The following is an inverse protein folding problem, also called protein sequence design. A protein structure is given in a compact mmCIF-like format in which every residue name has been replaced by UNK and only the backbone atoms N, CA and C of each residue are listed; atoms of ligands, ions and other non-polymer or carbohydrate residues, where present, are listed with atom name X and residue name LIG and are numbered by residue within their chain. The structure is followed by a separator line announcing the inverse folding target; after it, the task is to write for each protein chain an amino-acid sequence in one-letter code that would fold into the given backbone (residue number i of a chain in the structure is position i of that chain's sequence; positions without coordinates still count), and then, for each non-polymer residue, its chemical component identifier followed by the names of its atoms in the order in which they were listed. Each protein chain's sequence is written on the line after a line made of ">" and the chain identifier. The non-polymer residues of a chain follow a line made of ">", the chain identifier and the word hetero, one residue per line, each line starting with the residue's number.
data_IF_821485235975
#
_entry.id   IF_821485235975
#
_cell.length_a   1.000
_cell.length_b   1.000
_cell.length_c   1.000
_cell.angle_alpha   90.00
_cell.angle_beta   90.00
_cell.angle_gamma   90.00
#
_symmetry.space_group_name_H-M   'P 1'
#
loop_
_entity.id
_entity.type
_entity.pdbx_description
1 polymer ?
#
# COMPACT_ATOMS: atom_id res chain seq x y z
N UNK A 1 -61.63 4.12 -30.34
CA UNK A 1 -61.23 3.34 -29.51
C UNK A 1 -59.39 3.68 -29.58
N UNK A 2 -59.07 4.25 -28.64
CA UNK A 2 -57.32 4.26 -28.48
C UNK A 2 -57.30 3.79 -26.88
N UNK A 3 -56.63 2.67 -26.45
CA UNK A 3 -56.47 2.27 -25.24
C UNK A 3 -54.77 2.30 -24.74
N UNK A 4 -54.80 3.47 -23.72
CA UNK A 4 -53.61 3.87 -23.34
C UNK A 4 -53.22 3.21 -21.99
N UNK A 5 -52.37 2.22 -22.49
CA UNK A 5 -51.51 1.19 -21.55
C UNK A 5 -50.76 2.81 -20.64
N UNK A 6 -51.19 3.10 -19.47
CA UNK A 6 -50.22 3.97 -18.35
C UNK A 6 -48.96 2.68 -18.27
N UNK A 7 -47.91 2.99 -18.34
CA UNK A 7 -46.77 2.40 -18.06
C UNK A 7 -46.22 3.08 -16.62
N UNK A 8 -46.82 2.33 -15.34
CA UNK A 8 -46.14 2.66 -13.93
C UNK A 8 -45.22 2.08 -13.98
N UNK A 9 -43.99 3.31 -14.00
CA UNK A 9 -42.75 3.04 -13.52
C UNK A 9 -42.55 2.92 -12.43
N UNK A 10 -42.70 2.52 -11.26
CA UNK A 10 -42.34 2.44 -10.00
C UNK A 10 -41.07 2.93 -9.67
N UNK A 11 -41.65 4.59 -9.53
CA UNK A 11 -40.19 5.36 -8.62
C UNK A 11 -39.69 4.05 -7.55
N UNK A 12 -39.32 3.53 -6.94
CA UNK A 12 -38.53 2.58 -6.45
C UNK A 12 -37.03 3.20 -6.74
N UNK A 13 -35.95 3.85 -6.24
CA UNK A 13 -34.88 3.39 -5.29
C UNK A 13 -33.95 4.82 -5.05
N UNK A 14 -34.93 6.21 -5.46
CA UNK A 14 -33.43 7.25 -5.06
C UNK A 14 -33.24 7.28 -3.90
N UNK A 15 -34.26 6.97 -2.68
CA UNK A 15 -33.55 6.83 -1.76
C UNK A 15 -32.91 5.54 -0.92
N UNK A 16 -33.18 4.53 -1.08
CA UNK A 16 -32.54 3.40 -1.28
C UNK A 16 -30.68 3.17 -1.51
N UNK A 17 -30.61 3.37 -2.06
CA UNK A 17 -29.32 3.96 -3.16
C UNK A 17 -28.13 4.87 -2.45
N UNK A 18 -29.03 5.84 -1.94
CA UNK A 18 -28.33 7.23 -0.95
C UNK A 18 -28.24 6.83 0.61
N UNK A 19 -29.18 5.21 0.92
CA UNK A 19 -28.68 4.80 2.12
C UNK A 19 -27.70 3.48 1.87
N UNK A 20 -27.92 2.98 1.41
CA UNK A 20 -26.27 2.39 1.03
C UNK A 20 -25.28 2.68 0.84
N UNK A 21 -25.33 3.87 0.13
CA UNK A 21 -23.77 4.59 -0.10
C UNK A 21 -23.34 5.16 1.41
N UNK A 22 -24.03 5.55 2.60
CA UNK A 22 -23.99 5.90 3.84
C UNK A 22 -22.87 4.76 4.67
N UNK A 23 -23.82 3.41 4.34
CA UNK A 23 -23.60 2.58 5.10
C UNK A 23 -22.04 1.67 4.53
N UNK A 24 -21.60 2.29 3.70
CA UNK A 24 -20.30 1.95 3.11
C UNK A 24 -18.99 2.23 3.65
N UNK A 25 -17.94 1.60 4.61
CA UNK A 25 -17.16 1.65 5.80
C UNK A 25 -15.91 2.61 4.87
N UNK A 26 -15.89 2.46 3.75
CA UNK A 26 -15.02 3.32 2.52
C UNK A 26 -15.31 3.45 1.53
N UNK A 27 -15.86 4.38 0.90
CA UNK A 27 -15.60 4.97 -0.81
C UNK A 27 -15.29 4.62 -1.80
N UNK A 28 -15.31 4.31 -2.86
CA UNK A 28 -13.67 3.93 -3.84
C UNK A 28 -13.58 5.03 -3.89
N UNK A 29 -14.15 6.84 -3.63
CA UNK A 29 -13.41 7.61 -3.80
C UNK A 29 -11.73 7.80 -2.63
N UNK A 30 -12.13 6.96 -1.53
CA UNK A 30 -11.45 6.93 -0.18
C UNK A 30 -10.57 6.19 -0.69
N UNK A 31 -11.05 5.02 -0.92
CA UNK A 31 -10.19 3.54 -0.99
C UNK A 31 -8.89 4.36 -2.51
N UNK A 32 -9.42 5.05 -3.10
CA UNK A 32 -8.13 5.73 -4.22
C UNK A 32 -7.29 6.78 -3.50
N UNK A 33 -8.06 7.66 -2.62
CA UNK A 33 -6.95 8.58 -1.88
C UNK A 33 -6.57 8.08 -1.03
N UNK A 34 -6.41 7.16 -0.06
CA UNK A 34 -5.74 6.46 0.64
C UNK A 34 -4.56 5.81 -0.07
N UNK A 35 -4.80 5.41 -1.67
CA UNK A 35 -3.64 4.30 -2.37
C UNK A 35 -3.09 5.93 -2.53
N UNK A 36 -3.17 6.87 -2.75
CA UNK A 36 -2.81 8.04 -3.66
C UNK A 36 -1.76 8.71 -2.20
N UNK A 37 -2.37 8.69 -1.03
CA UNK A 37 -1.39 9.07 0.22
C UNK A 37 -0.60 8.32 0.36
N UNK A 38 -0.86 7.00 0.09
CA UNK A 38 0.44 5.71 0.64
C UNK A 38 1.78 5.70 -0.48
N UNK A 39 1.22 6.08 -1.67
CA UNK A 39 2.03 6.13 -2.92
C UNK A 39 2.83 7.22 -2.54
N UNK A 40 1.99 8.23 -2.66
CA UNK A 40 3.47 9.74 -2.26
C UNK A 40 4.08 9.49 -0.93
N UNK A 41 3.83 8.59 0.20
CA UNK A 41 5.01 8.24 0.69
C UNK A 41 6.07 7.68 0.53
N UNK A 42 5.36 6.68 0.01
CA UNK A 42 6.70 5.67 -0.98
C UNK A 42 7.40 5.79 -1.64
N UNK A 43 7.16 6.55 -2.63
CA UNK A 43 7.93 7.02 -3.71
C UNK A 43 8.35 8.52 -3.48
N UNK A 44 8.25 9.59 -2.76
CA UNK A 44 8.97 10.30 -1.97
C UNK A 44 9.82 9.74 -1.28
N UNK A 45 10.29 8.71 -0.02
CA UNK A 45 11.04 7.84 0.69
C UNK A 45 11.88 6.93 0.14
N UNK A 46 11.60 6.46 -1.01
CA UNK A 46 12.84 5.66 -2.05
C UNK A 46 13.61 6.67 -2.57
N UNK A 47 13.06 7.87 -3.08
CA UNK A 47 14.15 8.90 -3.20
C UNK A 47 14.87 9.15 -2.32
N UNK A 48 14.37 10.00 -1.20
CA UNK A 48 15.14 10.52 0.05
C UNK A 48 16.00 9.75 0.29
N UNK A 49 15.75 8.44 1.03
CA UNK A 49 16.26 7.75 1.58
C UNK A 49 17.74 7.08 0.80
N UNK A 50 17.47 7.33 -0.44
CA UNK A 50 19.32 7.30 -1.03
C UNK A 50 19.99 8.50 -1.19
N UNK A 51 19.88 9.96 -0.39
CA UNK A 51 20.67 10.93 -0.28
C UNK A 51 21.53 10.84 0.81
N UNK A 52 22.48 11.11 0.50
CA UNK A 52 23.24 11.74 2.00
C UNK A 52 23.04 13.53 2.14
N UNK A 53 23.49 13.55 3.59
CA UNK A 53 23.50 12.56 4.74
C UNK A 53 22.32 12.70 5.59
N UNK A 54 21.02 12.58 4.38
CA UNK A 54 19.63 12.00 5.32
C UNK A 54 19.63 10.92 5.89
N UNK A 55 18.59 10.91 6.78
CA UNK A 55 18.09 9.81 7.69
C UNK A 55 17.26 8.70 7.11
N UNK A 56 18.15 7.49 7.31
CA UNK A 56 17.60 6.44 6.54
C UNK A 56 16.71 5.49 7.89
N UNK A 57 15.45 5.42 6.89
CA UNK A 57 14.90 3.67 8.18
C UNK A 57 14.03 3.15 6.73
N UNK A 58 13.31 2.12 7.25
CA UNK A 58 13.22 0.75 6.27
C UNK A 58 12.14 0.23 7.13
N UNK A 59 11.23 -0.63 6.81
CA UNK A 59 10.16 -1.56 7.28
C UNK A 59 10.90 -2.57 7.48
N UNK A 60 12.05 -3.31 7.34
CA UNK A 60 12.90 -4.57 7.90
C UNK A 60 13.42 -4.80 9.09
N UNK A 61 13.97 -3.60 9.36
CA UNK A 61 14.66 -3.78 10.83
C UNK A 61 14.74 -2.42 11.65
N UNK A 62 14.85 -2.41 12.48
CA UNK A 62 14.78 -1.15 13.76
C UNK A 62 16.16 -0.71 13.83
N UNK A 63 16.60 0.11 13.78
CA UNK A 63 18.05 0.76 13.97
C UNK A 63 18.31 2.22 14.81
N UNK A 64 18.84 1.81 15.83
CA UNK A 64 18.79 3.10 17.08
C UNK A 64 19.64 3.72 16.36
N UNK A 65 20.41 4.02 15.92
CA UNK A 65 21.54 4.96 15.28
C UNK A 65 20.75 6.33 13.98
N UNK A 66 19.49 4.89 13.47
CA UNK A 66 18.69 6.14 12.72
C UNK A 66 17.53 6.96 13.44
N UNK A 67 17.17 6.54 14.69
CA UNK A 67 16.63 7.10 15.30
C UNK A 67 16.85 7.99 16.42
N UNK A 68 18.16 7.66 16.47
CA UNK A 68 19.09 9.26 17.45
C UNK A 68 19.54 10.23 16.34
N UNK A 69 19.52 9.73 14.88
CA UNK A 69 19.83 10.87 13.95
C UNK A 69 18.63 11.83 14.19
N UNK A 70 17.71 11.68 13.49
CA UNK A 70 16.47 11.83 13.40
C UNK A 70 15.70 12.78 14.71
N UNK A 71 16.35 11.82 15.71
CA UNK A 71 16.09 12.77 16.61
C UNK A 71 17.39 14.31 17.14
N UNK A 72 18.17 14.13 16.54
CA UNK A 72 19.13 15.16 16.53
C UNK A 72 18.71 16.21 15.53
N UNK A 73 18.38 15.35 14.25
CA UNK A 73 17.13 16.42 13.18
C UNK A 73 16.76 17.61 13.70
N UNK A 74 15.15 16.58 14.95
CA UNK A 74 14.19 17.47 15.70
C UNK A 74 15.13 18.71 16.65
N UNK A 75 15.71 17.96 17.14
CA UNK A 75 16.77 18.90 18.28
C UNK A 75 17.23 20.66 16.95
N UNK A 76 17.79 20.14 16.45
CA UNK A 76 18.67 20.74 15.23
C UNK A 76 18.04 22.32 14.50
N UNK A 77 19.02 23.31 14.33
CA UNK A 77 18.45 24.25 13.01
C UNK A 77 17.51 23.70 12.21
N UNK A 78 16.21 23.83 11.48
CA UNK A 78 15.87 23.48 10.41
C UNK A 78 16.68 24.15 9.22
N UNK A 79 17.15 22.81 8.37
CA UNK A 79 17.96 23.53 7.12
C UNK A 79 17.38 23.01 5.59
N UNK A 80 17.58 23.26 4.80
CA UNK A 80 16.91 23.17 3.54
C UNK A 80 16.97 21.36 3.59
N UNK A 81 17.09 20.72 4.19
CA UNK A 81 17.35 19.08 4.05
C UNK A 81 16.30 18.59 5.01
N UNK A 82 15.49 19.50 5.94
CA UNK A 82 14.67 19.08 7.14
C UNK A 82 13.54 17.86 6.67
N UNK A 83 13.01 18.65 5.26
CA UNK A 83 12.59 17.67 4.99
C UNK A 83 12.32 16.61 4.51
N UNK A 84 13.59 16.41 3.24
CA UNK A 84 14.07 15.03 3.39
C UNK A 84 14.63 14.09 4.36
N UNK A 85 14.60 14.70 5.46
CA UNK A 85 14.94 13.83 6.69
C UNK A 85 13.52 13.10 7.30
N UNK A 86 12.11 14.08 6.98
CA UNK A 86 10.98 13.68 7.34
C UNK A 86 10.51 12.52 6.08
N UNK A 87 10.71 13.01 5.13
CA UNK A 87 10.31 11.67 4.25
C UNK A 87 11.00 10.66 4.10
N UNK A 88 11.92 10.67 4.62
CA UNK A 88 13.16 9.87 4.56
C UNK A 88 12.53 8.39 5.85
N UNK A 89 12.34 8.84 6.77
CA UNK A 89 12.62 8.41 7.79
C UNK A 89 10.93 7.71 7.71
N UNK A 90 9.77 8.59 7.16
CA UNK A 90 8.35 8.54 7.65
C UNK A 90 7.58 8.10 6.47
N UNK A 91 7.89 8.18 5.16
CA UNK A 91 7.21 7.93 4.16
C UNK A 91 7.16 6.34 3.83
N UNK A 92 7.80 5.54 3.89
CA UNK A 92 8.08 3.86 3.73
C UNK A 92 6.76 3.84 4.78
N UNK A 93 6.26 4.29 6.01
CA UNK A 93 4.46 3.86 6.41
C UNK A 93 3.58 3.89 5.15
N UNK A 94 3.77 4.08 4.02
CA UNK A 94 2.80 4.09 3.41
C UNK A 94 2.23 2.49 2.95
N UNK A 95 3.36 1.40 2.94
CA UNK A 95 3.49 0.42 2.87
C UNK A 95 2.32 -0.35 3.40
N UNK A 96 2.06 0.04 4.93
CA UNK A 96 0.97 -0.42 6.00
C UNK A 96 -0.08 -0.37 5.03
N UNK A 97 -0.19 0.62 4.82
CA UNK A 97 -1.76 1.33 4.45
C UNK A 97 -2.03 0.66 2.64
N UNK A 98 -0.95 0.10 2.05
CA UNK A 98 -1.69 -0.85 1.03
C UNK A 98 -1.71 -2.07 0.92
N UNK A 99 -1.03 -2.74 2.33
CA UNK A 99 -1.18 -4.08 3.07
C UNK A 99 -2.45 -3.94 3.25
N UNK A 100 -3.21 -2.99 4.67
CA UNK A 100 -4.44 -2.54 4.63
C UNK A 100 -5.86 -2.86 3.33
N UNK A 101 -5.36 -2.17 2.68
CA UNK A 101 -6.20 -1.98 1.70
C UNK A 101 -6.25 -2.57 0.52
N UNK A 102 -5.55 -3.80 0.82
CA UNK A 102 -5.62 -5.49 -0.17
C UNK A 102 -5.71 -6.26 0.44
N UNK A 103 -5.75 -6.19 1.84
CA UNK A 103 -7.31 -6.98 2.95
C UNK A 103 -8.24 -6.54 2.46
N UNK A 104 -8.50 -4.97 3.11
CA UNK A 104 -9.89 -4.84 2.97
C UNK A 104 -10.72 -5.05 1.49
N UNK A 105 -10.10 -4.55 0.42
CA UNK A 105 -10.70 -5.17 -0.53
C UNK A 105 -11.11 -6.67 -1.12
N UNK A 106 -9.82 -7.66 -0.79
CA UNK A 106 -10.32 -9.18 -0.91
C UNK A 106 -11.46 -9.12 0.25
N UNK A 107 -11.91 -8.79 1.61
CA UNK A 107 -13.06 -9.41 2.13
C UNK A 107 -14.12 -8.47 1.86
N UNK A 108 -13.75 -7.18 0.83
CA UNK A 108 -15.11 -6.61 0.73
C UNK A 108 -15.46 -7.64 -0.39
N UNK A 109 -14.72 -7.90 -1.97
CA UNK A 109 -14.89 -8.50 -2.90
C UNK A 109 -15.40 -10.05 -2.70
N UNK A 110 -14.84 -10.52 -1.94
CA UNK A 110 -14.88 -11.91 -1.65
C UNK A 110 -16.20 -12.32 -0.49
N UNK A 111 -16.06 -11.61 0.55
CA UNK A 111 -16.66 -12.05 1.43
C UNK A 111 -18.41 -11.40 1.82
N UNK A 112 -18.56 -10.37 1.53
CA UNK A 112 -19.25 -9.21 1.41
C UNK A 112 -20.30 -8.86 0.06
N UNK A 113 -20.05 -8.83 -0.86
CA UNK A 113 -20.42 -9.10 -1.80
C UNK A 113 -20.92 -10.28 -2.27
N UNK A 114 -21.71 -10.44 -1.68
CA UNK A 114 -22.93 -11.75 -2.45
C UNK A 114 -24.06 -11.07 -3.84
N UNK A 115 -23.77 -12.08 -4.39
CA UNK A 115 -24.77 -11.73 -5.88
C UNK A 115 -26.13 -11.98 -5.16
N UNK A 116 -27.09 -11.37 -5.74
CA UNK A 116 -28.12 -11.06 -5.51
C UNK A 116 -28.68 -11.99 -6.55
N UNK A 117 -29.09 -13.50 -6.22
CA UNK A 117 -28.74 -14.43 -6.75
C UNK A 117 -30.53 -15.47 -6.43
N UNK A 118 -31.58 -15.79 -6.57
CA UNK A 118 -32.37 -16.25 -5.70
C UNK A 118 -31.96 -17.51 -4.99
N UNK A 119 -32.61 -17.54 -3.67
CA UNK A 119 -32.27 -18.54 -2.72
C UNK A 119 -32.24 -20.41 -3.76
N UNK A 120 -32.76 -20.60 -4.92
CA UNK A 120 -32.92 -21.70 -5.55
C UNK A 120 -31.70 -22.25 -6.28
N UNK A 121 -30.62 -21.02 -6.62
CA UNK A 121 -29.49 -21.29 -6.93
C UNK A 121 -27.93 -21.45 -6.17
N UNK A 122 -28.53 -21.25 -5.37
CA UNK A 122 -27.23 -21.26 -3.83
C UNK A 122 -26.72 -22.64 -3.67
N UNK A 123 -26.90 -23.96 -4.38
CA UNK A 123 -26.61 -25.24 -3.61
C UNK A 123 -24.93 -25.29 -4.77
N UNK A 124 -24.57 -24.62 -5.45
CA UNK A 124 -23.77 -24.89 -6.17
C UNK A 124 -22.34 -23.30 -6.11
N UNK A 125 -22.83 -22.44 -4.71
CA UNK A 125 -21.46 -21.65 -4.56
C UNK A 125 -20.59 -22.20 -4.33
N UNK A 126 -19.67 -22.79 -4.82
CA UNK A 126 -18.53 -23.57 -5.03
C UNK A 126 -17.72 -22.54 -4.02
N UNK A 127 -16.86 -23.48 -3.15
CA UNK A 127 -15.48 -22.57 -2.30
C UNK A 127 -14.98 -22.06 -3.47
N UNK A 128 -14.27 -20.85 -3.50
CA UNK A 128 -13.58 -20.20 -4.37
C UNK A 128 -12.46 -21.02 -4.21
N UNK A 129 -12.27 -21.87 -5.52
CA UNK A 129 -11.08 -22.72 -6.03
C UNK A 129 -9.92 -21.96 -5.34
N UNK A 130 -9.02 -22.32 -4.30
CA UNK A 130 -7.82 -22.54 -4.14
C UNK A 130 -6.34 -21.70 -4.96
N UNK A 131 -6.55 -22.99 -6.24
CA UNK A 131 -5.64 -22.65 -7.15
C UNK A 131 -6.16 -21.45 -7.86
N UNK A 132 -6.83 -21.95 -8.69
CA UNK A 132 -8.10 -20.46 -9.26
C UNK A 132 -7.61 -18.99 -8.60
N UNK A 133 -7.45 -19.13 -7.61
CA UNK A 133 -7.92 -17.78 -7.12
C UNK A 133 -6.18 -17.42 -6.76
N UNK A 134 -5.07 -18.01 -6.69
CA UNK A 134 -3.82 -17.66 -6.63
C UNK A 134 -3.44 -17.34 -7.51
N UNK A 135 -3.16 -18.65 -8.80
CA UNK A 135 -2.72 -18.49 -10.04
C UNK A 135 -3.77 -16.72 -10.80
N UNK A 136 -5.05 -16.42 -10.22
CA UNK A 136 -5.34 -15.18 -10.73
C UNK A 136 -4.54 -13.89 -9.84
N UNK A 137 -4.49 -13.85 -8.68
CA UNK A 137 -3.43 -13.07 -8.23
C UNK A 137 -2.48 -12.44 -8.29
N UNK A 138 -1.51 -14.57 -8.62
CA UNK A 138 -0.21 -14.15 -9.49
C UNK A 138 0.25 -13.38 -10.32
N UNK A 139 -0.82 -13.59 -11.29
CA UNK A 139 -1.19 -13.11 -12.94
C UNK A 139 -1.17 -11.02 -12.95
N UNK A 140 -2.30 -11.38 -12.09
CA UNK A 140 -2.40 -9.63 -11.53
C UNK A 140 -0.98 -9.10 -11.22
N UNK A 141 -0.46 -9.46 -10.10
CA UNK A 141 1.02 -8.86 -9.62
C UNK A 141 1.70 -9.03 -10.52
N UNK A 142 2.00 -10.16 -11.61
CA UNK A 142 3.16 -10.36 -12.69
C UNK A 142 2.49 -9.31 -13.61
N UNK A 143 1.82 -8.72 -14.26
CA UNK A 143 0.77 -8.10 -14.67
C UNK A 143 1.38 -6.77 -14.37
N UNK A 144 1.83 -6.41 -13.01
CA UNK A 144 1.83 -5.32 -12.86
C UNK A 144 2.92 -5.08 -12.92
N UNK A 145 4.08 -6.12 -12.76
CA UNK A 145 5.52 -5.82 -12.47
C UNK A 145 6.16 -6.15 -13.41
N UNK A 146 5.68 -6.85 -14.73
CA UNK A 146 6.75 -7.42 -15.27
C UNK A 146 7.26 -5.67 -16.22
N UNK A 147 6.23 -4.95 -16.37
CA UNK A 147 6.20 -3.71 -17.26
C UNK A 147 7.48 -2.92 -16.73
N UNK A 148 7.77 -2.76 -15.68
CA UNK A 148 8.12 -1.86 -14.92
C UNK A 148 9.79 -2.61 -14.29
N UNK A 149 10.26 -4.08 -14.66
CA UNK A 149 11.13 -4.98 -14.42
C UNK A 149 11.95 -4.41 -15.64
N UNK A 150 11.58 -5.15 -16.74
CA UNK A 150 12.08 -4.99 -18.33
C UNK A 150 12.06 -3.55 -18.13
N UNK A 151 11.76 -2.34 -18.00
CA UNK A 151 12.26 -1.25 -18.33
C UNK A 151 13.32 -0.88 -17.59
N UNK A 152 13.00 -1.29 -16.32
CA UNK A 152 14.54 -0.91 -15.12
C UNK A 152 15.36 -1.03 -15.60
N UNK A 153 15.31 -2.79 -15.72
CA UNK A 153 16.52 -3.41 -16.22
C UNK A 153 17.60 -2.82 -17.28
N UNK A 154 16.50 -2.22 -18.31
CA UNK A 154 17.45 -1.76 -19.76
C UNK A 154 17.80 -0.60 -19.00
N UNK A 155 17.55 0.59 -18.13
CA UNK A 155 18.00 1.40 -17.59
C UNK A 155 18.92 1.12 -16.65
N UNK A 156 19.19 0.18 -16.17
CA UNK A 156 20.15 -0.32 -15.16
C UNK A 156 21.71 -0.35 -16.04
N UNK A 157 21.07 -1.13 -17.06
CA UNK A 157 22.51 -1.61 -17.98
C UNK A 157 22.77 -0.46 -18.19
N UNK A 158 22.62 0.79 -18.89
CA UNK A 158 22.73 1.92 -19.16
C UNK A 158 23.35 2.89 -18.28
N UNK A 159 23.22 2.58 -17.12
CA UNK A 159 23.71 3.84 -15.79
C UNK A 159 24.28 2.86 -15.05
N UNK A 160 25.89 4.09 -14.29
CA UNK A 160 26.21 3.95 -13.38
C UNK A 160 26.25 2.84 -12.50
N UNK A 161 26.54 2.16 -12.47
CA UNK A 161 27.06 1.37 -11.37
C UNK A 161 25.75 0.20 -11.17
N UNK A 162 25.70 -0.96 -12.79
CA UNK A 162 24.40 -1.85 -13.26
C UNK A 162 24.85 -2.99 -11.89
N UNK A 163 23.57 -2.98 -11.49
CA UNK A 163 23.41 -4.80 -10.70
C UNK A 163 23.39 -5.65 -11.31
N UNK A 164 24.28 -6.56 -10.97
CA UNK A 164 24.76 -7.72 -11.05
C UNK A 164 23.74 -9.08 -10.90
N UNK A 165 23.32 -9.26 -12.57
CA UNK A 165 21.56 -9.98 -11.87
C UNK A 165 22.25 -11.31 -12.72
N UNK A 166 21.77 -12.49 -11.37
CA UNK A 166 21.82 -13.64 -11.65
C UNK A 166 20.69 -14.25 -11.99
N UNK A 167 20.84 -15.35 -12.47
CA UNK A 167 19.68 -16.18 -13.15
C UNK A 167 18.39 -16.64 -11.95
N UNK A 168 18.59 -16.54 -10.86
CA UNK A 168 18.06 -17.76 -10.05
C UNK A 168 17.54 -16.21 -9.58
N UNK A 169 18.02 -15.03 -9.14
CA UNK A 169 17.18 -13.93 -8.85
C UNK A 169 16.33 -13.16 -9.64
N UNK A 170 16.42 -13.44 -11.38
CA UNK A 170 15.40 -13.31 -11.79
C UNK A 170 14.37 -14.16 -12.21
N UNK A 171 14.49 -15.24 -11.99
CA UNK A 171 13.67 -16.43 -11.90
C UNK A 171 12.98 -16.55 -10.46
N UNK A 172 13.10 -16.09 -9.44
CA UNK A 172 13.03 -15.69 -8.02
C UNK A 172 11.46 -14.74 -8.09
N UNK A 173 12.22 -13.13 -8.81
CA UNK A 173 11.61 -12.30 -9.27
C UNK A 173 9.98 -12.56 -10.05
N UNK A 174 10.56 -13.20 -11.26
CA UNK A 174 9.30 -13.41 -12.21
C UNK A 174 8.74 -14.43 -11.38
N UNK A 175 8.79 -15.19 -10.43
CA UNK A 175 8.11 -16.25 -10.15
C UNK A 175 7.36 -16.09 -8.60
N UNK A 176 7.80 -14.47 -8.19
CA UNK A 176 7.11 -13.76 -6.94
C UNK A 176 7.82 -14.12 -5.81
N UNK A 177 8.77 -15.21 -5.60
CA UNK A 177 9.10 -15.68 -4.52
C UNK A 177 10.96 -15.14 -3.87
N UNK A 178 10.86 -14.15 -4.67
CA UNK A 178 12.43 -13.84 -4.65
C UNK A 178 12.90 -13.45 -2.74
N UNK A 179 11.82 -12.88 -2.03
CA UNK A 179 11.81 -13.00 -0.65
C UNK A 179 11.85 -13.99 0.02
N UNK A 180 11.80 -15.06 -0.41
CA UNK A 180 12.42 -16.61 0.35
C UNK A 180 13.62 -17.37 0.10
N UNK A 181 14.09 -16.34 -0.84
CA UNK A 181 15.30 -16.85 -1.35
C UNK A 181 16.58 -16.06 -0.29
N UNK A 182 18.27 -16.84 0.07
CA UNK A 182 18.81 -16.14 0.74
C UNK A 182 19.31 -14.16 0.57
N UNK A 183 19.28 -13.69 1.70
CA UNK A 183 20.04 -12.68 1.43
C UNK A 183 19.08 -11.41 0.28
N UNK A 184 18.24 -11.26 0.60
CA UNK A 184 17.25 -10.65 0.31
C UNK A 184 17.48 -9.18 -0.29
N UNK A 185 17.80 -8.38 0.65
CA UNK A 185 18.45 -7.60 0.40
C UNK A 185 19.09 -6.82 -0.81
N UNK A 186 20.02 -8.17 -2.04
CA UNK A 186 21.48 -8.00 -2.77
C UNK A 186 20.27 -8.69 -3.55
N UNK A 187 19.51 -9.56 -4.30
CA UNK A 187 18.75 -10.13 -4.77
C UNK A 187 17.56 -9.49 -5.23
N UNK A 188 16.65 -8.72 -4.39
CA UNK A 188 15.48 -7.90 -5.05
C UNK A 188 15.87 -6.67 -5.32
N UNK A 189 16.27 -6.80 -6.83
CA UNK A 189 16.26 -5.36 -7.54
C UNK A 189 15.35 -5.23 -9.00
N UNK A 190 14.71 -4.05 -8.67
CA UNK A 190 15.11 -2.88 -8.19
C UNK A 190 14.26 -3.05 -6.27
N UNK A 191 14.56 -2.59 -5.76
CA UNK A 191 14.59 -3.00 -4.12
C UNK A 191 12.84 -3.22 -3.58
N UNK A 192 12.12 -2.03 -4.14
CA UNK A 192 10.90 -1.80 -3.89
C UNK A 192 9.90 -3.00 -4.31
N UNK A 193 10.52 -3.91 -4.90
CA UNK A 193 10.07 -5.41 -5.61
C UNK A 193 9.67 -6.50 -4.79
N UNK A 194 10.10 -6.38 -3.53
CA UNK A 194 10.29 -7.11 -2.65
C UNK A 194 8.60 -7.46 -2.26
N UNK A 195 7.95 -5.59 -2.61
CA UNK A 195 6.51 -6.23 -2.05
C UNK A 195 5.48 -6.55 -2.93
N UNK A 196 6.00 -7.00 -4.55
CA UNK A 196 5.17 -8.08 -5.33
C UNK A 196 5.27 -9.78 -4.61
N UNK A 197 6.79 -9.78 -4.07
CA UNK A 197 6.57 -11.67 -3.30
C UNK A 197 6.09 -11.56 -1.85
N UNK A 198 5.94 -10.54 -1.17
CA UNK A 198 5.01 -10.26 0.02
C UNK A 198 3.65 -10.19 -0.10
N UNK A 199 2.81 -9.64 -0.81
CA UNK A 199 1.72 -9.87 -1.58
C UNK A 199 1.34 -11.24 -2.13
N UNK A 200 2.22 -12.05 -2.63
CA UNK A 200 1.36 -12.91 -2.92
C UNK A 200 1.57 -14.28 -1.95
N UNK A 201 2.24 -14.08 -0.99
CA UNK A 201 1.77 -14.78 0.43
C UNK A 201 1.06 -14.44 0.95
N UNK A 202 1.01 -13.16 0.97
CA UNK A 202 -0.29 -12.78 1.97
C UNK A 202 -1.58 -13.49 1.34
N UNK A 203 -1.68 -13.15 -0.02
CA UNK A 203 -2.91 -13.61 -0.47
C UNK A 203 -3.19 -15.22 -0.48
N UNK A 204 -1.69 -15.84 -0.33
CA UNK A 204 -2.29 -17.30 -0.40
C UNK A 204 -2.37 -17.78 1.54
N UNK A 205 -2.01 -16.58 2.61
CA UNK A 205 -2.38 -16.54 4.05
C UNK A 205 -3.71 -16.65 3.69
N UNK A 206 -4.33 -15.35 3.26
CA UNK A 206 -5.25 -14.78 3.42
C UNK A 206 -6.54 -16.01 2.95
N UNK A 207 -6.48 -16.68 1.75
CA UNK A 207 -6.98 -17.63 1.05
C UNK A 207 -7.01 -19.48 1.98
N UNK A 208 -6.14 -19.27 2.37
CA UNK A 208 -5.68 -20.41 3.05
C UNK A 208 -6.28 -20.37 5.08
N UNK A 209 -6.32 -19.62 5.30
CA UNK A 209 -6.14 -19.47 6.75
C UNK A 209 -7.07 -18.32 7.25
N UNK A 210 -7.65 -17.60 6.49
CA UNK A 210 -8.73 -15.96 6.90
C UNK A 210 -10.27 -16.24 5.93
N UNK A 211 -10.28 -16.82 5.04
CA UNK A 211 -11.28 -16.31 3.97
C UNK A 211 -12.22 -17.08 4.68
N UNK A 212 -13.70 -16.33 5.03
CA UNK A 212 -14.93 -16.90 5.50
C UNK A 212 -14.33 -17.57 7.04
N UNK A 213 -12.99 -17.57 8.03
CA UNK A 213 -12.44 -18.29 9.20
C UNK A 213 -12.86 -17.52 10.37
N UNK A 214 -13.22 -17.95 11.25
CA UNK A 214 -13.71 -17.17 12.42
C UNK A 214 -12.88 -15.94 13.04
N UNK A 215 -12.86 -14.70 13.57
CA UNK A 215 -11.82 -13.44 13.54
C UNK A 215 -10.57 -14.01 14.25
N UNK A 216 -10.80 -15.03 15.59
CA UNK A 216 -10.18 -15.62 16.17
C UNK A 216 -8.74 -15.83 15.40
N UNK A 217 -8.94 -16.79 14.42
CA UNK A 217 -7.33 -17.06 13.19
C UNK A 217 -6.77 -16.19 12.94
N UNK A 218 -7.77 -14.58 12.55
CA UNK A 218 -6.96 -13.70 12.27
C UNK A 218 -6.28 -12.95 13.26
N UNK A 219 -7.00 -12.75 14.52
CA UNK A 219 -5.85 -12.18 15.59
C UNK A 219 -4.42 -13.92 16.09
N UNK A 220 -4.95 -15.00 16.17
CA UNK A 220 -3.85 -15.88 16.37
C UNK A 220 -2.94 -15.69 15.22
N UNK A 221 -3.20 -15.51 14.11
CA UNK A 221 -1.68 -15.41 12.93
C UNK A 221 -1.14 -13.76 13.46
N UNK A 222 -1.85 -12.68 13.57
CA UNK A 222 -1.09 -11.67 14.07
C UNK A 222 0.04 -12.14 15.59
N UNK A 223 -0.45 -12.83 16.07
CA UNK A 223 -0.14 -12.52 17.70
C UNK A 223 1.41 -13.51 17.27
N UNK A 224 1.26 -14.77 16.52
CA UNK A 224 1.99 -15.63 16.36
C UNK A 224 3.31 -15.11 15.41
N UNK A 225 2.77 -14.01 14.39
CA UNK A 225 3.33 -13.40 13.81
C UNK A 225 4.70 -12.35 14.30
N UNK A 226 4.00 -11.99 15.50
CA UNK A 226 4.60 -10.77 16.39
C UNK A 226 5.27 -11.87 16.99
N UNK A 227 5.07 -12.19 17.81
CA UNK A 227 6.08 -13.36 18.35
C UNK A 227 7.41 -13.44 17.87
N UNK A 228 7.18 -14.12 16.36
CA UNK A 228 8.38 -14.31 15.82
C UNK A 228 9.02 -13.28 15.61
N UNK A 229 8.85 -12.02 15.24
CA UNK A 229 9.58 -11.03 15.63
C UNK A 229 10.36 -10.64 16.64
N UNK A 230 9.43 -10.24 17.82
CA UNK A 230 9.92 -10.11 19.08
C UNK A 230 10.80 -10.73 19.26
N UNK A 231 10.71 -12.63 19.02
CA UNK A 231 12.29 -13.36 19.41
C UNK A 231 13.45 -12.92 18.82
N UNK A 232 13.25 -12.45 17.12
CA UNK A 232 15.04 -11.50 17.26
C UNK A 232 15.18 -10.23 17.59
N UNK A 233 16.67 -10.00 17.25
CA UNK A 233 17.39 -9.09 17.70
C UNK A 233 16.61 -7.64 16.68
N UNK A 234 16.65 -6.57 17.26
CA UNK A 234 16.39 -5.11 16.41
C UNK A 234 16.71 -5.46 14.63
N UNK A 235 18.44 -5.11 15.12
CA UNK A 235 19.20 -5.13 13.61
C UNK A 235 19.41 -6.02 13.36
N UNK A 236 19.12 -7.78 13.54
CA UNK A 236 19.44 -8.66 12.74
C UNK A 236 18.88 -8.79 11.51
N UNK A 237 19.69 -9.81 10.91
CA UNK A 237 19.40 -10.18 9.67
C UNK A 237 18.00 -11.39 9.50
N UNK A 238 18.31 -11.60 10.80
CA UNK A 238 16.93 -12.68 10.80
C UNK A 238 15.65 -12.07 11.04
N UNK A 239 15.75 -10.86 12.01
CA UNK A 239 14.22 -10.04 11.55
C UNK A 239 13.89 -9.14 10.10
N UNK A 240 14.87 -9.03 9.77
CA UNK A 240 14.77 -8.63 8.06
C UNK A 240 14.76 -9.39 7.23
N UNK A 241 15.04 -10.74 7.44
CA UNK A 241 14.17 -11.96 6.44
C UNK A 241 12.83 -12.31 6.66
N UNK A 242 12.31 -12.16 8.21
CA UNK A 242 10.98 -12.25 8.95
C UNK A 242 10.00 -11.02 8.02
N UNK A 243 10.51 -9.83 8.29
CA UNK A 243 9.89 -8.62 7.56
C UNK A 243 9.97 -8.51 6.02
N UNK A 244 11.06 -9.26 5.16
CA UNK A 244 10.56 -9.03 3.83
C UNK A 244 9.16 -9.97 3.53
N UNK A 245 8.85 -11.20 4.46
CA UNK A 245 7.61 -11.64 3.99
C UNK A 245 6.54 -11.69 4.95
N UNK A 246 5.52 -12.38 4.87
CA UNK A 246 3.98 -12.36 5.42
C UNK A 246 4.18 -11.92 6.64
N UNK A 247 4.82 -12.20 7.62
CA UNK A 247 5.12 -12.24 9.08
C UNK A 247 4.96 -10.41 9.27
N UNK A 248 5.91 -9.75 8.55
CA UNK A 248 5.98 -8.45 8.66
C UNK A 248 4.83 -7.74 8.34
N UNK A 249 3.87 -8.04 6.90
CA UNK A 249 3.34 -7.53 6.86
C UNK A 249 1.73 -7.80 7.66
N UNK A 250 1.75 -9.23 8.33
CA UNK A 250 0.19 -9.80 8.80
C UNK A 250 -0.02 -8.42 9.39
N UNK A 251 0.12 -7.57 10.63
CA UNK A 251 -0.49 -7.06 11.22
C UNK A 251 -1.37 -5.83 10.51
N UNK A 252 -0.97 -4.78 9.14
CA UNK A 252 -1.64 -4.30 8.74
C UNK A 252 -2.69 -4.64 7.44
N UNK A 253 -2.14 -6.11 7.09
CA UNK A 253 -3.23 -7.06 6.76
C UNK A 253 -4.25 -7.42 7.17
N UNK A 254 -3.96 -8.06 8.18
CA UNK A 254 -5.05 -9.00 9.08
C UNK A 254 -5.96 -7.32 9.91
N UNK A 255 -5.40 -6.25 10.19
CA UNK A 255 -6.32 -5.22 10.32
C UNK A 255 -7.04 -4.66 9.27
N UNK A 256 -6.71 -5.16 7.94
CA UNK A 256 -7.67 -4.84 7.09
C UNK A 256 -9.27 -5.80 6.83
N UNK A 257 -8.38 -7.09 7.11
CA UNK A 257 -9.74 -7.80 7.56
C UNK A 257 -10.54 -7.75 8.76
N UNK A 258 -10.24 -7.36 9.51
CA UNK A 258 -11.44 -7.45 10.49
C UNK A 258 -12.04 -5.75 10.41
N UNK A 259 -11.48 -5.07 10.08
CA UNK A 259 -12.11 -3.47 9.75
C UNK A 259 -13.04 -3.81 8.21
N UNK A 260 -13.12 -4.89 7.82
CA UNK A 260 -14.00 -4.52 6.69
C UNK A 260 -15.33 -5.68 7.56
N UNK A 261 -14.91 -6.68 8.38
CA UNK A 261 -16.00 -7.22 9.03
C UNK A 261 -16.63 -6.59 9.76
N UNK A 262 -16.30 -5.93 11.08
CA UNK A 262 -16.63 -5.32 12.09
C UNK A 262 -16.33 -4.17 12.22
N UNK A 263 -15.94 -3.51 11.55
CA UNK A 263 -15.94 -1.68 11.81
C UNK A 263 -16.71 -1.15 11.24
N UNK A 264 -17.23 -0.18 12.10
CA UNK A 264 -18.60 1.15 12.08
C UNK A 264 -17.83 1.89 11.89
N UNK A 265 -19.13 3.04 10.90
CA UNK A 265 -18.34 4.45 10.30
C UNK A 265 -18.75 5.37 12.08
N UNK A 266 -17.39 5.98 11.96
CA UNK A 266 -17.05 6.78 13.59
C UNK A 266 -17.84 8.29 12.97
N UNK A 267 -17.80 9.16 13.89
CA UNK A 267 -18.08 10.14 14.32
C UNK A 267 -17.10 11.54 13.77
N UNK A 268 -17.43 12.15 12.81
CA UNK A 268 -16.61 13.34 12.83
C UNK A 268 -15.36 13.59 14.14
N UNK A 269 -16.49 14.22 14.98
CA UNK A 269 -15.61 14.27 16.27
C UNK A 269 -14.45 13.39 16.33
N UNK A 270 -14.60 11.40 16.30
CA UNK A 270 -14.34 10.61 16.59
C UNK A 270 -12.75 10.31 15.74
N UNK A 271 -13.31 10.76 14.59
CA UNK A 271 -12.42 10.84 13.53
C UNK A 271 -11.09 11.93 13.80
N UNK A 272 -11.41 13.08 14.25
CA UNK A 272 -10.51 14.19 14.87
C UNK A 272 -9.62 13.76 15.80
N UNK A 273 -10.22 13.15 16.67
CA UNK A 273 -9.27 12.88 17.66
C UNK A 273 -8.92 11.58 17.58
N UNK A 274 -9.20 10.32 16.55
CA UNK A 274 -7.83 9.51 16.70
C UNK A 274 -7.11 10.04 15.57
N UNK A 275 -7.43 11.04 15.04
CA UNK A 275 -6.30 11.13 14.16
C UNK A 275 -4.99 11.99 14.82
N UNK A 276 -5.68 12.84 15.25
CA UNK A 276 -4.66 13.59 16.56
C UNK A 276 -3.53 12.85 17.14
N UNK A 277 -4.63 11.85 18.13
CA UNK A 277 -3.43 10.76 18.73
C UNK A 277 -2.76 10.10 18.33
N UNK A 278 -3.08 9.26 16.49
CA UNK A 278 -2.37 8.71 16.21
C UNK A 278 -1.42 9.32 15.83
N UNK A 279 -1.19 10.87 15.25
CA UNK A 279 -0.23 11.35 15.05
C UNK A 279 0.74 11.50 16.10
N UNK A 280 0.55 11.59 17.09
CA UNK A 280 1.18 11.63 18.18
C UNK A 280 1.81 10.07 19.10
N UNK A 281 1.00 8.89 18.31
CA UNK A 281 1.43 7.83 18.98
C UNK A 281 2.47 7.55 17.58
N UNK A 282 2.27 7.46 15.96
CA UNK A 282 3.17 6.98 15.07
C UNK A 282 4.56 8.12 15.46
N UNK A 283 4.67 9.23 16.26
CA UNK A 283 5.91 9.77 16.62
C UNK A 283 6.62 9.19 17.82
N UNK A 284 5.56 8.98 18.68
CA UNK A 284 6.41 8.65 19.81
C UNK A 284 6.61 6.97 19.54
N UNK A 285 5.88 6.25 19.20
CA UNK A 285 5.86 4.87 18.93
C UNK A 285 7.32 4.41 17.63
N UNK A 286 7.80 5.16 17.01
CA UNK A 286 8.51 5.00 16.29
C UNK A 286 10.12 5.58 16.51
N UNK A 287 10.71 5.92 18.07
CA UNK A 287 11.33 5.98 18.74
C UNK A 287 11.55 4.92 19.85
N UNK A 288 10.65 3.86 20.02
CA UNK A 288 10.97 2.81 20.87
C UNK A 288 10.74 1.32 19.69
N UNK A 289 11.37 0.66 19.93
CA UNK A 289 12.01 -0.78 19.47
C UNK A 289 10.74 -1.60 19.40
N UNK A 290 9.94 -2.08 20.69
CA UNK A 290 8.87 -2.94 21.28
C UNK A 290 7.73 -1.78 20.48
N UNK A 291 7.69 -0.75 20.65
CA UNK A 291 6.49 -0.19 19.99
C UNK A 291 6.15 0.27 18.77
N UNK A 292 7.46 0.04 18.33
CA UNK A 292 7.81 0.51 16.49
C UNK A 292 6.84 -0.59 15.83
N UNK A 293 6.90 -1.88 16.10
CA UNK A 293 6.15 -3.41 15.57
C UNK A 293 4.36 -2.36 15.52
N UNK A 294 4.19 -1.68 16.07
CA UNK A 294 2.86 -1.35 16.28
C UNK A 294 2.49 -0.16 15.09
N UNK A 295 3.66 0.35 14.89
CA UNK A 295 3.54 1.91 14.13
C UNK A 295 2.52 1.59 12.79
N UNK A 296 2.88 0.68 11.80
CA UNK A 296 2.04 -0.55 10.71
C UNK A 296 0.36 -0.34 10.95
N UNK A 297 -0.10 -0.45 11.94
CA UNK A 297 -1.35 -0.35 12.24
C UNK A 297 -1.49 0.95 12.66
N UNK A 298 -1.09 1.55 13.37
CA UNK A 298 -1.23 3.72 13.64
C UNK A 298 -1.76 3.74 12.66
N UNK A 299 -0.61 3.84 11.79
CA UNK A 299 -0.54 4.50 10.56
C UNK A 299 -1.99 4.40 9.26
N UNK A 300 -1.99 2.68 9.63
CA UNK A 300 -3.15 2.68 8.60
C UNK A 300 -4.86 3.36 9.38
N UNK A 301 -4.64 3.64 11.08
CA UNK A 301 -5.89 4.64 11.75
C UNK A 301 -5.82 6.32 11.26
N UNK A 302 -4.64 6.17 11.32
CA UNK A 302 -4.12 8.14 10.78
C UNK A 302 -4.55 8.12 9.23
N UNK A 303 -4.57 6.99 8.38
CA UNK A 303 -5.01 7.67 7.12
C UNK A 303 -6.59 7.68 6.40
N UNK A 304 -7.05 6.39 7.51
CA UNK A 304 -8.18 6.19 7.38
C UNK A 304 -9.14 7.32 7.85
N UNK A 305 -8.69 7.77 9.21
CA UNK A 305 -9.33 8.92 9.98
C UNK A 305 -9.05 10.54 9.03
N UNK A 306 -7.65 10.54 8.81
CA UNK A 306 -7.16 11.52 7.90
C UNK A 306 -8.02 11.60 7.20
N UNK A 307 -8.41 10.56 5.67
CA UNK A 307 -9.13 10.80 4.69
C UNK A 307 -10.38 10.86 4.77
N UNK A 308 -11.43 10.66 5.67
CA UNK A 308 -12.59 10.60 6.42
C UNK A 308 -12.87 12.12 6.72
N UNK A 309 -11.57 12.84 7.50
CA UNK A 309 -12.00 14.18 7.98
C UNK A 309 -11.64 15.19 6.26
N UNK A 310 -10.62 15.05 5.81
CA UNK A 310 -10.54 15.72 4.62
C UNK A 310 -12.00 15.44 3.85
N UNK A 311 -12.81 14.36 3.06
CA UNK A 311 -14.19 14.35 2.70
C UNK A 311 -15.05 15.15 3.63
N UNK A 312 -14.96 15.26 4.71
CA UNK A 312 -15.93 16.04 5.67
C UNK A 312 -16.06 17.57 5.57
N UNK A 313 -14.28 17.23 5.59
CA UNK A 313 -14.11 19.60 5.58
C UNK A 313 -14.68 19.65 3.62
N UNK A 314 -14.16 18.89 2.73
CA UNK A 314 -14.42 19.12 1.45
C UNK A 314 -15.84 19.69 1.70
N UNK A 315 -16.94 18.62 2.09
CA UNK A 315 -18.07 18.80 1.98
C UNK A 315 -18.36 19.76 2.44
N UNK A 316 -18.17 20.43 3.53
CA UNK A 316 -18.66 21.36 4.61
C UNK A 316 -18.35 22.81 3.73
N UNK A 317 -16.92 22.82 3.29
CA UNK A 317 -16.58 24.14 2.17
C UNK A 317 -16.96 24.18 1.23
N UNK A 318 -17.47 23.17 0.53
CA UNK A 318 -18.11 23.22 -0.77
C UNK A 318 -17.11 23.78 -2.04
N UNK A 319 -16.43 22.78 -2.47
CA UNK A 319 -15.34 23.17 -3.25
C UNK A 319 -15.42 23.40 -4.82
N UNK A 320 -15.94 24.55 -4.88
CA UNK A 320 -15.65 24.86 -6.41
C UNK A 320 -14.63 25.00 -7.56
N UNK A 321 -13.55 24.88 -6.92
CA UNK A 321 -12.05 25.06 -7.54
C UNK A 321 -11.21 24.18 -7.40
N UNK A 322 -10.97 23.30 -6.04
CA UNK A 322 -9.73 22.77 -5.95
C UNK A 322 -10.31 21.40 -5.01
N UNK A 323 -10.09 20.15 -5.38
CA UNK A 323 -10.46 19.11 -4.13
C UNK A 323 -9.17 18.21 -3.71
N UNK A 324 -8.27 18.46 -2.59
CA UNK A 324 -7.82 17.38 -2.23
C UNK A 324 -7.77 16.01 -2.34
N UNK A 325 -8.96 15.77 -2.21
CA UNK A 325 -9.65 14.57 -2.23
C UNK A 325 -9.01 13.94 -3.60
N UNK A 326 -9.95 14.34 -4.55
CA UNK A 326 -9.79 14.31 -6.42
C UNK A 326 -7.89 14.27 -6.81
N UNK A 327 -7.38 14.83 -5.94
CA UNK A 327 -5.85 14.63 -6.53
C UNK A 327 -5.21 13.67 -5.48
N UNK A 328 -5.53 13.09 -4.57
CA UNK A 328 -4.99 11.93 -3.87
C UNK A 328 -5.54 10.80 -4.85
N UNK A 329 -7.08 10.91 -4.91
CA UNK A 329 -7.86 9.80 -5.12
C UNK A 329 -7.35 9.53 -6.57
N UNK A 330 -6.98 10.73 -8.07
CA UNK A 330 -6.06 10.72 -9.25
C UNK A 330 -4.81 9.66 -9.12
N UNK A 331 -3.85 10.13 -8.20
CA UNK A 331 -2.69 9.64 -7.92
C UNK A 331 -2.72 8.20 -7.28
N UNK A 332 -3.63 7.98 -6.37
CA UNK A 332 -4.10 6.64 -6.31
C UNK A 332 -4.56 6.04 -7.29
N UNK A 333 -5.01 6.40 -8.59
CA UNK A 333 -5.72 5.63 -9.92
C UNK A 333 -4.61 5.47 -10.50
N UNK A 334 -3.43 5.86 -10.31
CA UNK A 334 -2.27 5.36 -10.88
C UNK A 334 -0.82 4.85 -10.09
N UNK A 335 -1.17 4.82 -8.83
CA UNK A 335 -0.42 4.22 -7.66
C UNK A 335 0.32 3.42 -8.32
N UNK A 336 -0.21 1.98 -9.08
CA UNK A 336 0.35 1.22 -9.38
C UNK A 336 1.87 1.10 -10.43
N UNK A 337 1.25 2.07 -11.32
CA UNK A 337 2.24 2.32 -12.75
C UNK A 337 3.54 3.16 -11.99
N UNK A 338 2.94 3.87 -10.36
CA UNK A 338 3.90 4.84 -10.17
C UNK A 338 5.14 4.26 -9.29
N UNK A 339 4.36 2.73 -8.93
CA UNK A 339 4.99 2.39 -7.82
C UNK A 339 5.55 1.13 -8.49
N UNK A 340 5.84 0.93 -9.88
CA UNK A 340 6.96 0.24 -10.70
C UNK A 340 7.91 0.90 -11.30
N UNK A 341 7.25 2.26 -11.68
CA UNK A 341 8.45 3.21 -12.58
C UNK A 341 9.41 4.39 -11.45
N UNK A 342 9.07 4.37 -10.74
CA UNK A 342 9.51 5.43 -9.44
C UNK A 342 11.22 4.88 -9.74
N UNK A 343 11.79 3.79 -9.41
CA UNK A 343 12.65 3.11 -9.51
C UNK A 343 13.81 3.35 -10.44
N UNK A 344 13.48 3.69 -11.54
CA UNK A 344 13.51 4.00 -13.31
C UNK A 344 14.33 5.33 -12.97
N UNK A 345 12.71 6.39 -12.80
CA UNK A 345 13.35 7.83 -12.59
C UNK A 345 14.35 8.26 -11.33
N UNK A 346 14.30 7.20 -10.42
CA UNK A 346 14.95 7.69 -8.81
C UNK A 346 16.78 7.70 -9.47
N UNK A 347 16.46 6.40 -10.40
CA UNK A 347 17.96 5.93 -11.02
C UNK A 347 18.79 7.08 -11.24
N UNK A 348 17.91 7.63 -12.68
CA UNK A 348 18.21 8.66 -13.66
C UNK A 348 18.38 10.12 -12.39
N UNK A 349 17.62 10.21 -11.23
CA UNK A 349 17.37 11.91 -11.13
C UNK A 349 18.44 11.95 -10.14
N UNK A 350 18.96 10.83 -9.18
CA UNK A 350 19.30 10.86 -8.14
C UNK A 350 20.93 11.57 -7.89
N UNK A 351 21.22 11.10 -9.00
CA UNK A 351 23.47 11.97 -9.48
C UNK A 351 23.09 13.49 -8.79
N UNK A 352 21.90 13.81 -9.53
CA UNK A 352 21.58 15.68 -9.44
C UNK A 352 21.68 15.72 -7.59
N UNK A 353 20.73 15.43 -7.05
CA UNK A 353 20.68 15.67 -5.47
C UNK A 353 22.28 15.30 -4.68
N UNK A 354 22.53 13.97 -4.97
CA UNK A 354 23.89 13.81 -4.98
C UNK A 354 25.02 14.87 -4.56
N UNK A 355 24.70 15.53 -6.06
CA UNK A 355 25.94 16.93 -6.68
C UNK A 355 25.43 17.89 -5.78
N UNK A 356 24.59 18.30 -4.92
CA UNK A 356 23.96 19.33 -4.44
C UNK A 356 22.86 19.79 -4.16
N UNK A 357 22.27 19.71 -5.80
CA UNK A 357 21.24 20.34 -6.13
C UNK A 357 19.77 19.64 -5.72
N UNK A 358 19.41 19.34 -4.59
CA UNK A 358 18.50 18.42 -3.76
C UNK A 358 17.35 18.36 -4.00
N UNK A 359 16.54 20.10 -4.38
CA UNK A 359 15.14 19.89 -4.65
C UNK A 359 14.80 20.01 -6.21
N UNK A 360 16.14 20.57 -7.09
CA UNK A 360 16.22 20.63 -8.58
C UNK A 360 16.25 18.63 -8.84
N UNK A 361 16.64 17.69 -8.26
CA UNK A 361 17.10 16.61 -8.48
C UNK A 361 15.66 15.80 -7.78
N UNK A 362 14.96 16.07 -6.88
CA UNK A 362 13.37 16.14 -6.45
C UNK A 362 12.37 16.31 -7.12
N UNK A 363 12.12 17.71 -7.48
CA UNK A 363 11.42 18.27 -8.69
C UNK A 363 11.44 17.25 -9.65
N UNK A 364 12.49 17.04 -11.09
CA UNK A 364 12.68 16.57 -11.63
C UNK A 364 12.45 14.71 -11.50
N UNK A 365 13.20 14.16 -10.34
CA UNK A 365 12.25 13.06 -10.14
C UNK A 365 10.76 12.42 -10.13
N UNK A 366 10.16 13.87 -9.45
CA UNK A 366 9.01 13.64 -9.46
C UNK A 366 7.76 13.93 -10.54
N UNK A 367 8.69 14.95 -11.31
CA UNK A 367 7.45 15.35 -12.51
C UNK A 367 7.84 14.01 -13.50
N UNK A 368 9.12 13.53 -13.77
CA UNK A 368 9.29 12.40 -14.49
C UNK A 368 8.35 11.04 -14.00
N UNK A 369 8.89 10.70 -12.70
CA UNK A 369 7.52 9.77 -12.29
C UNK A 369 6.72 9.48 -12.77
N UNK A 370 5.70 10.79 -12.56
CA UNK A 370 4.21 11.07 -12.64
C UNK A 370 3.99 10.42 -14.22
N UNK A 371 4.36 11.17 -15.22
CA UNK A 371 5.00 11.22 -16.36
C UNK A 371 5.03 9.82 -17.48
N UNK A 372 5.69 9.39 -16.83
CA UNK A 372 6.50 7.87 -16.56
C UNK A 372 4.94 6.53 -16.04
N UNK A 373 4.51 7.09 -15.16
CA UNK A 373 3.41 6.06 -14.62
C UNK A 373 2.19 6.10 -15.40
N UNK A 374 1.88 7.26 -16.25
CA UNK A 374 0.88 7.55 -16.90
C UNK A 374 0.77 6.64 -18.22
N UNK A 375 1.89 6.53 -18.92
CA UNK A 375 2.70 5.63 -19.98
C UNK A 375 2.58 4.60 -19.61
N UNK A 376 3.09 3.76 -18.72
CA UNK A 376 3.21 2.53 -17.69
C UNK A 376 1.60 1.95 -17.25
N UNK A 377 1.05 2.61 -17.20
CA UNK A 377 -0.68 2.54 -16.63
C UNK A 377 -1.40 2.01 -18.03
N UNK A 378 -1.10 2.51 -19.02
CA UNK A 378 -1.91 2.41 -20.82
C UNK A 378 -0.59 1.27 -20.94
N UNK A 379 0.59 0.80 -20.81
CA UNK A 379 0.88 -0.25 -21.20
C UNK A 379 0.28 -1.65 -20.69
N UNK A 380 0.66 -1.23 -19.70
CA UNK A 380 -0.11 -2.27 -17.67
C UNK A 380 -1.76 -2.47 -18.66
N UNK A 381 -2.33 -2.11 -19.03
CA UNK A 381 -3.48 -2.20 -19.84
C UNK A 381 -3.59 -3.21 -21.09
N UNK A 382 -2.44 -3.21 -21.94
CA UNK A 382 -2.67 -4.01 -23.00
C UNK A 382 -1.84 -5.72 -22.89
N UNK A 383 -1.66 -5.63 -21.51
CA UNK A 383 -1.30 -7.13 -21.31
C UNK A 383 -2.34 -8.03 -20.94
N UNK A 384 -2.56 -8.75 -21.41
CA UNK A 384 -3.74 -9.50 -21.17
C UNK A 384 -4.21 -9.70 -19.50
N UNK A 385 -5.15 -9.49 -19.04
CA UNK A 385 -5.88 -10.20 -17.68
C UNK A 385 -6.16 -11.41 -17.47
N UNK A 386 -5.76 -11.85 -16.47
CA UNK A 386 -6.60 -13.32 -16.36
C UNK A 386 -7.92 -12.98 -15.74
N UNK A 387 -8.93 -13.44 -15.67
CA UNK A 387 -10.27 -13.76 -15.27
C UNK A 387 -10.44 -15.49 -14.48
N UNK A 388 -10.92 -14.88 -12.98
CA UNK A 388 -11.89 -15.83 -12.26
C UNK A 388 -12.73 -16.86 -12.91
N UNK A 389 -12.41 -17.56 -13.27
CA UNK A 389 -13.27 -18.65 -13.88
C UNK A 389 -14.00 -19.51 -12.51
#
# INVERSE_FOLDING_TARGET
>A
MFNKERNTYTEQSVPEQRKERREALLTRVECDALRGLAIIGIFLHNYCHWLRPVVKENEYQYFQRNVDKLYQVLQGSWNELFFFHILSFFGHYGVPVFLFLSAYGLTMKYEKQQPTVPTSMLQSQSSLPVFGFIKYHWVKLFRMMIVGFVAFTMVDAITDAPHDYHVMDIIGQMGLFNNLLPNPDDIIWPGPYWFFGLMIQLYIVYRLFLYRRHWAWNVVLIVLCFAIQLSCEPESEALNRWRYNFIGGMLPFGFGVLYARYAHVWTTATNLVAFVLSLFAILLMSFNYITWYFVPLVICVASITFVRLLSWIEGVVGNKYFSVMNVLSWVGSISAALFVCHPITRKIFIPISRGGEYWTGLLLYVISSLCLAWLFKELMKKIPSSKLK
#
